data_IF_580177329444
#
_entry.id   IF_580177329444
#
_cell.length_a   1.000
_cell.length_b   1.000
_cell.length_c   1.000
_cell.angle_alpha   90.00
_cell.angle_beta   90.00
_cell.angle_gamma   90.00
#
_symmetry.space_group_name_H-M   'P 1'
#
loop_
_entity.id
_entity.type
_entity.pdbx_description
1 polymer ?
#
# COMPACT_ATOMS: atom_id res chain seq x y z
N UNK A 1 7.22 -16.10 4.59
CA UNK A 1 7.68 -14.32 4.57
C UNK A 1 6.79 -13.58 5.00
N UNK A 2 7.71 -12.51 5.36
CA UNK A 2 6.84 -11.53 6.09
C UNK A 2 6.01 -10.26 4.86
N UNK A 3 5.39 -9.84 4.63
CA UNK A 3 5.24 -9.22 3.90
C UNK A 3 4.57 -7.52 4.87
N UNK A 4 4.99 -6.30 4.24
CA UNK A 4 4.58 -5.47 4.53
C UNK A 4 3.98 -4.30 3.45
N UNK A 5 2.66 -4.12 3.70
CA UNK A 5 1.64 -3.08 2.98
C UNK A 5 2.06 -2.08 3.78
N UNK A 6 2.54 -0.82 3.04
CA UNK A 6 2.74 0.31 3.59
C UNK A 6 2.28 1.67 2.51
N UNK A 7 1.32 2.26 3.25
CA UNK A 7 0.35 3.20 2.08
C UNK A 7 0.07 4.40 3.18
N UNK A 8 -0.25 5.67 2.44
CA UNK A 8 -0.96 7.08 3.25
C UNK A 8 -1.81 6.54 4.33
N UNK A 9 -3.56 5.87 3.59
CA UNK A 9 -4.79 6.61 4.06
C UNK A 9 -5.17 5.18 3.97
N UNK A 10 -5.98 4.61 4.90
CA UNK A 10 -7.16 3.64 4.92
C UNK A 10 -7.73 3.51 3.49
N UNK A 11 -7.74 2.43 2.74
CA UNK A 11 -8.25 2.37 1.87
C UNK A 11 -7.50 2.17 0.28
N UNK A 12 -6.11 2.97 0.68
CA UNK A 12 -4.94 2.53 -0.59
C UNK A 12 -4.70 1.14 -0.68
N UNK A 13 -4.48 0.42 0.36
CA UNK A 13 -4.22 -1.07 0.43
C UNK A 13 -5.24 -1.37 -0.95
N UNK A 14 -6.28 -1.32 -0.71
CA UNK A 14 -7.54 -2.33 -1.08
C UNK A 14 -7.45 -1.74 -2.65
N UNK A 15 -7.52 -0.43 -2.62
CA UNK A 15 -7.09 0.16 -3.94
C UNK A 15 -6.30 -0.26 -4.98
N UNK A 16 -4.38 -0.31 -4.27
CA UNK A 16 -3.77 -1.06 -5.37
C UNK A 16 -2.84 -1.85 -5.24
N UNK A 17 -3.88 -2.68 -4.29
CA UNK A 17 -2.66 -4.26 -4.12
C UNK A 17 -3.66 -5.01 -3.41
N UNK A 18 -5.32 -4.61 -2.77
CA UNK A 18 -5.74 -5.67 -2.67
C UNK A 18 -5.95 -6.89 -2.52
N UNK A 19 -5.86 -7.19 -4.26
CA UNK A 19 -5.85 -8.76 -5.04
C UNK A 19 -4.82 -9.24 -4.51
N UNK A 20 -3.46 -8.43 -4.47
CA UNK A 20 -1.87 -9.52 -4.62
C UNK A 20 -1.95 -9.70 -3.42
N UNK A 21 -2.35 -8.90 -2.40
CA UNK A 21 -1.98 -9.10 -0.43
C UNK A 21 -3.67 -10.45 -0.62
N UNK A 22 -4.23 -10.47 -1.27
CA UNK A 22 -5.52 -11.61 -0.51
C UNK A 22 -4.59 -13.07 -1.06
N UNK A 23 -3.60 -12.57 -2.52
CA UNK A 23 -3.02 -13.89 -3.15
C UNK A 23 -1.97 -14.11 -1.83
N UNK A 24 -1.16 -13.51 -1.57
CA UNK A 24 0.32 -13.63 -0.51
C UNK A 24 -0.85 -14.51 0.85
N UNK A 25 -1.76 -13.98 1.40
CA UNK A 25 -2.16 -14.23 2.22
C UNK A 25 -2.57 -16.07 2.51
N UNK A 26 -3.37 -16.41 1.22
CA UNK A 26 -3.77 -17.27 0.65
C UNK A 26 -2.94 -18.52 0.47
N UNK A 27 -1.26 -17.80 0.53
CA UNK A 27 -0.12 -19.14 0.51
C UNK A 27 0.36 -18.90 1.60
N UNK A 28 -0.07 -18.34 2.37
CA UNK A 28 0.21 -18.72 4.02
C UNK A 28 1.12 -17.73 4.04
N UNK A 29 1.32 -16.84 4.07
CA UNK A 29 2.51 -15.35 3.98
C UNK A 29 1.88 -14.84 4.85
N UNK A 30 2.59 -14.10 5.97
CA UNK A 30 2.09 -13.09 7.32
C UNK A 30 2.06 -11.90 6.36
N UNK A 31 0.75 -10.88 6.41
CA UNK A 31 0.70 -9.93 5.69
C UNK A 31 -0.02 -9.36 6.58
N UNK A 32 0.95 -7.66 6.74
CA UNK A 32 0.70 -6.38 7.55
C UNK A 32 0.02 -5.08 6.80
N UNK A 33 -0.82 -5.02 6.73
CA UNK A 33 -0.94 -3.47 6.47
C UNK A 33 -1.07 -2.05 7.34
N UNK A 34 -0.28 -1.73 6.77
CA UNK A 34 0.15 -0.30 7.66
C UNK A 34 -0.36 0.94 7.11
N UNK A 35 -1.29 1.78 7.52
CA UNK A 35 -1.42 3.18 7.29
C UNK A 35 -0.50 4.45 7.35
N UNK A 36 0.00 5.27 6.90
CA UNK A 36 0.85 6.42 7.36
C UNK A 36 -0.34 7.23 8.62
N UNK A 37 -1.37 7.18 7.80
CA UNK A 37 -2.06 7.79 8.80
C UNK A 37 -3.58 7.29 8.73
N UNK A 38 -4.43 8.25 9.98
CA UNK A 38 -5.53 7.20 9.85
C UNK A 38 -6.52 7.93 9.32
N UNK A 39 -6.20 8.83 8.32
CA UNK A 39 -7.39 9.48 7.61
C UNK A 39 -7.96 10.61 8.05
N UNK A 40 -7.98 11.69 9.03
CA UNK A 40 -8.52 12.47 9.68
C UNK A 40 -9.21 13.51 8.97
N UNK A 41 -8.93 13.72 7.64
CA UNK A 41 -9.29 14.83 7.09
C UNK A 41 -10.36 14.43 6.17
N UNK A 42 -10.54 13.36 6.18
CA UNK A 42 -11.85 13.16 5.58
C UNK A 42 -13.27 12.90 5.67
N UNK A 43 -14.29 13.74 6.19
CA UNK A 43 -15.12 14.17 6.80
C UNK A 43 -15.65 15.71 6.93
N UNK A 44 -16.66 15.50 6.48
CA UNK A 44 -17.79 16.80 6.52
C UNK A 44 -18.66 16.39 7.82
N UNK A 45 -19.02 15.80 8.04
CA UNK A 45 -19.52 15.17 9.25
C UNK A 45 -19.10 15.23 11.07
N UNK A 46 -18.07 14.19 10.36
CA UNK A 46 -16.74 13.67 12.05
C UNK A 46 -15.89 14.99 12.37
N UNK A 47 -15.28 15.31 13.83
CA UNK A 47 -14.38 15.86 13.75
C UNK A 47 -13.33 15.02 13.35
N UNK A 48 -12.11 15.69 13.30
CA UNK A 48 -10.63 14.61 12.69
C UNK A 48 -10.13 13.27 13.92
N UNK A 49 -10.96 13.45 15.25
CA UNK A 49 -10.29 12.49 16.47
C UNK A 49 -11.43 11.31 15.87
N UNK A 50 -12.51 11.91 15.21
CA UNK A 50 -13.87 10.58 15.57
C UNK A 50 -13.58 9.89 14.41
N UNK A 51 -13.04 11.01 13.12
CA UNK A 51 -13.43 10.38 12.00
C UNK A 51 -12.04 9.17 11.24
N UNK A 52 -10.69 9.51 12.50
CA UNK A 52 -9.89 8.64 12.36
C UNK A 52 -10.28 7.51 13.20
N UNK A 53 -11.35 7.75 14.53
CA UNK A 53 -11.07 6.62 15.05
C UNK A 53 -12.09 5.17 14.18
N UNK A 54 -12.74 5.83 13.31
CA UNK A 54 -13.82 5.11 12.73
C UNK A 54 -13.17 4.74 11.75
N UNK A 55 -12.13 4.98 10.68
CA UNK A 55 -11.18 4.75 9.68
C UNK A 55 -10.63 3.93 9.94
N UNK A 56 -9.82 3.75 11.37
CA UNK A 56 -8.98 2.56 12.13
C UNK A 56 -10.01 1.28 11.64
N UNK A 57 -11.14 1.18 12.35
CA UNK A 57 -11.87 0.42 12.63
C UNK A 57 -12.58 -0.49 11.46
N UNK A 58 -12.37 0.28 10.26
CA UNK A 58 -12.98 0.17 9.05
C UNK A 58 -11.63 -0.65 8.05
N UNK A 59 -10.48 0.04 8.26
CA UNK A 59 -8.95 -0.70 7.75
C UNK A 59 -9.07 -2.04 8.49
N UNK A 60 -9.02 -1.94 9.70
CA UNK A 60 -9.00 -3.19 10.35
C UNK A 60 -9.78 -4.35 9.91
N UNK A 61 -10.80 -4.02 9.54
CA UNK A 61 -11.82 -5.03 9.34
C UNK A 61 -11.72 -5.79 7.63
N UNK A 62 -11.61 -4.60 6.67
CA UNK A 62 -10.81 -5.05 5.82
C UNK A 62 -9.72 -5.85 5.66
N UNK A 63 -8.70 -5.46 6.23
CA UNK A 63 -7.34 -6.35 6.38
C UNK A 63 -8.00 -8.17 7.11
N UNK A 64 -8.42 -8.02 8.32
CA UNK A 64 -9.43 -8.89 8.68
C UNK A 64 -9.75 -10.02 7.73
N UNK A 65 -10.25 -9.38 5.92
CA UNK A 65 -10.99 -10.15 5.47
C UNK A 65 -10.18 -11.54 4.63
N UNK A 66 -8.80 -10.78 4.36
CA UNK A 66 -7.90 -11.84 3.63
C UNK A 66 -6.85 -12.40 5.10
N UNK A 67 -6.71 -12.20 6.64
CA UNK A 67 -6.26 -12.60 7.79
C UNK A 67 -5.44 -12.00 8.03
N UNK A 68 -5.26 -10.93 7.35
CA UNK A 68 -3.90 -9.34 7.56
C UNK A 68 -4.17 -8.85 8.71
N UNK A 69 -2.76 -8.18 9.47
CA UNK A 69 -2.58 -7.77 10.47
C UNK A 69 -2.62 -6.06 9.97
N UNK A 70 -3.28 -5.19 10.77
CA UNK A 70 -3.55 -3.71 10.20
C UNK A 70 -3.19 -2.91 12.15
N UNK A 71 -2.24 -2.00 11.84
CA UNK A 71 -1.89 -0.47 12.09
C UNK A 71 -2.07 0.43 11.66
N UNK A 72 -2.24 1.57 12.06
CA UNK A 72 -1.52 3.00 11.74
C UNK A 72 -0.29 3.36 12.47
N UNK A 73 0.35 4.23 11.48
CA UNK A 73 1.53 4.39 11.99
C UNK A 73 1.40 6.31 12.96
N UNK A 74 0.28 6.83 12.83
CA UNK A 74 -0.44 7.76 13.54
C UNK A 74 0.42 8.98 13.06
N UNK A 75 0.53 9.46 11.68
CA UNK A 75 0.90 10.72 10.94
C UNK A 75 -0.39 11.10 11.18
N UNK A 76 -0.20 12.54 10.54
CA UNK A 76 -1.76 13.66 10.07
C UNK A 76 -1.92 13.13 8.75
N UNK A 77 -2.91 13.49 8.39
CA UNK A 77 -3.70 13.44 7.46
C UNK A 77 -3.26 14.40 6.11
N UNK A 78 -2.76 14.61 5.41
CA UNK A 78 -2.68 16.07 4.58
C UNK A 78 -0.78 16.67 5.09
N UNK A 79 -0.44 15.80 6.03
CA UNK A 79 0.88 16.26 6.92
C UNK A 79 1.90 15.71 7.12
N UNK A 80 2.18 14.53 5.76
CA UNK A 80 3.45 13.66 5.95
C UNK A 80 4.28 14.39 5.46
N UNK A 81 5.26 14.49 5.86
CA UNK A 81 6.68 15.42 5.52
C UNK A 81 8.22 14.80 5.43
N UNK A 82 8.60 14.86 4.51
CA UNK A 82 9.98 14.22 4.67
C UNK A 82 11.13 14.71 5.21
N UNK A 83 11.18 14.69 6.73
CA UNK A 83 11.87 15.09 7.42
C UNK A 83 12.83 13.78 8.17
N UNK A 84 13.38 14.12 9.16
CA UNK A 84 14.39 13.00 9.80
C UNK A 84 13.39 12.40 11.12
N UNK A 85 12.63 13.10 11.43
CA UNK A 85 11.60 12.73 12.75
C UNK A 85 10.46 11.77 12.01
N UNK A 86 10.04 11.71 10.48
CA UNK A 86 9.24 11.15 10.08
C UNK A 86 9.54 9.88 9.68
N UNK A 87 11.48 10.06 8.69
CA UNK A 87 11.77 8.54 8.54
C UNK A 87 12.29 7.90 10.02
N UNK A 88 12.74 7.99 11.21
CA UNK A 88 12.74 7.17 12.41
C UNK A 88 11.58 6.70 12.24
N UNK A 89 10.25 7.24 12.61
CA UNK A 89 9.12 6.83 12.75
C UNK A 89 8.45 5.49 11.82
N UNK A 90 8.97 6.14 10.41
CA UNK A 90 9.05 5.05 9.29
C UNK A 90 9.81 3.51 10.21
N UNK A 91 10.77 3.77 9.98
CA UNK A 91 11.94 2.74 10.53
C UNK A 91 11.73 1.78 11.55
N UNK A 92 10.91 2.28 12.46
CA UNK A 92 10.45 2.07 13.79
C UNK A 92 9.23 0.57 13.29
N UNK A 93 8.55 1.50 12.16
CA UNK A 93 7.63 0.39 11.79
C UNK A 93 8.30 -0.88 11.35
N UNK A 94 8.76 -0.63 10.21
CA UNK A 94 9.87 -1.43 9.33
C UNK A 94 10.90 -2.42 10.55
N UNK A 95 11.06 -1.85 11.54
CA UNK A 95 11.79 -2.67 12.63
C UNK A 95 11.03 -3.59 13.66
N UNK A 96 9.35 -3.33 14.16
CA UNK A 96 8.81 -3.68 14.47
C UNK A 96 7.78 -4.93 13.25
N UNK A 97 7.90 -4.71 12.49
CA UNK A 97 7.10 -5.76 11.71
C UNK A 97 8.30 -6.68 10.77
N UNK A 98 9.83 -6.29 10.73
CA UNK A 98 10.67 -7.15 10.13
C UNK A 98 10.70 -8.06 8.94
N UNK A 99 9.60 -6.99 7.78
CA UNK A 99 9.79 -7.58 6.62
C UNK A 99 10.90 -7.84 5.74
N UNK A 100 10.20 -9.07 4.95
CA UNK A 100 11.35 -9.87 3.65
C UNK A 100 11.00 -8.78 2.46
N UNK A 101 9.45 -8.09 2.48
CA UNK A 101 8.77 -7.64 1.13
C UNK A 101 7.93 -6.43 1.37
N UNK A 102 8.31 -5.09 0.82
CA UNK A 102 7.75 -3.65 1.14
C UNK A 102 6.66 -3.63 -0.05
N UNK A 103 5.96 -3.24 0.01
CA UNK A 103 4.99 -2.77 -0.79
C UNK A 103 4.55 -1.32 -0.27
N UNK A 104 4.67 -0.51 -1.18
CA UNK A 104 4.10 0.89 -0.78
C UNK A 104 4.45 1.42 -2.10
N UNK A 105 3.28 2.95 -1.74
CA UNK A 105 2.96 4.15 -3.02
C UNK A 105 3.82 4.23 -4.36
N UNK A 106 3.19 4.56 -4.67
CA UNK A 106 4.06 5.13 -6.27
C UNK A 106 5.12 6.42 -5.79
N UNK A 107 6.34 6.69 -6.83
CA UNK A 107 6.99 7.63 -6.34
C UNK A 107 6.52 8.80 -6.80
N UNK A 108 5.23 8.77 -7.91
CA UNK A 108 5.03 9.85 -8.50
C UNK A 108 2.88 9.21 -8.47
N UNK A 109 2.80 10.54 -7.52
CA UNK A 109 1.28 10.23 -7.66
C UNK A 109 0.56 11.81 -7.46
N UNK A 110 -0.81 12.02 -8.00
CA UNK A 110 -1.30 13.08 -7.20
C UNK A 110 -1.49 13.35 -6.17
N UNK A 111 -1.61 12.52 -4.78
CA UNK A 111 -1.53 13.31 -3.28
C UNK A 111 -0.18 13.08 -3.43
N UNK A 112 -0.23 14.74 -2.72
CA UNK A 112 1.21 14.97 -1.72
C UNK A 112 1.61 13.58 -0.55
N UNK A 113 0.36 12.77 0.32
CA UNK A 113 1.18 11.75 1.18
C UNK A 113 1.10 10.63 0.83
N UNK A 114 1.16 10.35 -0.71
CA UNK A 114 1.44 9.09 -1.08
C UNK A 114 2.70 9.24 -1.77
N UNK A 115 3.19 10.39 -1.90
CA UNK A 115 4.69 10.44 -2.78
C UNK A 115 5.42 10.63 -1.70
N UNK A 116 5.35 11.35 -0.76
CA UNK A 116 5.59 11.73 0.71
C UNK A 116 6.00 10.09 1.43
N UNK A 117 5.37 9.13 1.39
CA UNK A 117 5.36 7.95 1.94
C UNK A 117 5.94 7.28 0.78
N UNK A 118 5.77 7.32 -0.07
CA UNK A 118 7.15 6.52 -1.25
C UNK A 118 8.45 6.45 -0.60
N UNK A 119 8.62 7.72 -0.66
CA UNK A 119 10.30 8.57 -0.33
C UNK A 119 10.43 8.08 1.17
N UNK A 120 9.79 8.41 2.06
CA UNK A 120 9.96 7.95 3.45
C UNK A 120 10.14 6.73 3.62
N UNK A 121 9.18 5.24 3.10
CA UNK A 121 9.22 3.86 3.41
C UNK A 121 10.73 3.42 2.55
N UNK A 122 10.86 4.17 1.24
CA UNK A 122 12.00 3.75 0.94
C UNK A 122 13.29 4.30 1.67
N UNK A 123 13.24 5.78 1.95
CA UNK A 123 14.64 5.73 2.90
C UNK A 123 14.50 5.00 3.94
N UNK A 124 13.38 4.41 4.89
CA UNK A 124 13.71 4.04 6.09
C UNK A 124 14.03 2.55 5.86
N UNK A 125 13.69 1.50 4.49
CA UNK A 125 13.92 0.70 4.48
C UNK A 125 15.61 0.59 4.59
N UNK A 126 16.04 1.46 3.60
CA UNK A 126 17.57 1.62 3.87
C UNK A 126 18.29 1.54 5.07
N UNK A 127 17.87 2.12 6.04
CA UNK A 127 18.00 2.83 7.67
C UNK A 127 17.59 1.57 8.38
N UNK A 128 16.82 0.84 8.40
CA UNK A 128 16.11 0.07 9.40
C UNK A 128 17.42 -1.06 9.99
N UNK A 129 17.99 -1.21 8.73
CA UNK A 129 19.21 -2.39 9.60
C UNK A 129 20.20 -1.71 10.15
N UNK A 130 20.75 -0.53 9.64
CA UNK A 130 21.95 0.22 10.62
C UNK A 130 21.72 0.26 12.16
N UNK A 131 22.75 -0.08 12.64
CA UNK A 131 22.29 -0.54 13.95
C UNK A 131 22.50 1.44 15.21
N UNK A 132 22.86 2.01 14.40
CA UNK A 132 22.97 3.26 14.95
C UNK A 132 22.19 4.33 14.60
N UNK A 133 21.36 3.88 13.66
CA UNK A 133 20.19 4.75 12.95
C UNK A 133 19.15 4.43 14.18
N UNK A 134 19.16 5.42 15.16
CA UNK A 134 17.98 5.50 16.48
C UNK A 134 16.34 5.66 15.70
N UNK A 135 15.51 4.55 16.61
CA UNK A 135 14.50 4.97 16.38
C UNK A 135 13.55 4.71 17.13
N UNK A 136 12.41 5.12 17.01
CA UNK A 136 11.52 5.10 18.38
C UNK A 136 10.57 3.79 18.61
N UNK A 137 10.65 2.96 19.60
CA UNK A 137 9.69 1.62 19.82
C UNK A 137 10.80 0.72 20.56
N UNK A 138 12.12 0.93 20.14
CA UNK A 138 12.81 -0.03 20.85
C UNK A 138 13.29 -1.49 20.04
N UNK A 139 12.63 -1.49 19.13
CA UNK A 139 12.40 -3.32 17.99
C UNK A 139 14.25 -2.60 17.47
N UNK A 140 14.55 -4.26 17.68
CA UNK A 140 15.70 -4.77 16.95
C UNK A 140 16.00 -4.26 15.46
N UNK A 141 17.07 -3.70 15.00
CA UNK A 141 17.72 -3.37 13.54
C UNK A 141 17.21 -4.70 12.76
N UNK A 142 16.59 -4.03 11.47
CA UNK A 142 16.64 -5.57 10.87
C UNK A 142 18.02 -6.09 9.91
N UNK A 143 17.99 -7.22 9.92
CA UNK A 143 19.32 -8.09 9.72
C UNK A 143 19.34 -7.69 8.22
N UNK A 144 18.55 -7.37 7.20
CA UNK A 144 19.01 -6.83 5.72
C UNK A 144 18.08 -5.50 5.11
N UNK A 145 18.43 -4.95 4.12
CA UNK A 145 17.69 -3.94 3.63
C UNK A 145 16.20 -5.22 2.30
N UNK A 146 14.87 -5.06 2.74
CA UNK A 146 13.87 -5.45 2.69
C UNK A 146 13.89 -5.48 0.65
N UNK A 147 13.07 -6.59 -0.01
CA UNK A 147 11.98 -6.11 -1.10
C UNK A 147 11.47 -5.13 -1.41
N UNK A 148 12.07 -4.10 -2.40
CA UNK A 148 11.13 -3.29 -2.29
C UNK A 148 10.19 -3.01 -3.66
N UNK A 149 8.62 -2.40 -3.63
CA UNK A 149 8.01 -2.59 -4.47
C UNK A 149 7.04 -1.57 -4.81
N UNK A 150 7.30 -0.29 -5.64
CA UNK A 150 5.91 0.32 -5.67
C UNK A 150 4.90 -0.41 -6.21
N UNK A 151 3.56 0.25 -6.09
CA UNK A 151 2.57 -0.20 -6.42
C UNK A 151 2.08 1.26 -7.51
N UNK A 152 1.24 0.57 -8.50
CA UNK A 152 1.51 1.81 -9.34
C UNK A 152 0.65 3.02 -8.75
N UNK A 153 0.64 4.28 -9.74
CA UNK A 153 -0.20 5.49 -8.92
C UNK A 153 -1.79 5.27 -9.43
N UNK A 154 -2.49 6.31 -8.36
CA UNK A 154 -3.62 6.48 -8.72
C UNK A 154 -4.14 6.75 -10.24
N UNK A 155 -5.33 5.98 -10.95
CA UNK A 155 -6.04 6.29 -11.90
C UNK A 155 -4.64 5.70 -13.03
N UNK A 156 -3.66 4.79 -12.78
CA UNK A 156 -2.32 4.42 -13.49
C UNK A 156 -1.40 5.31 -14.56
N UNK A 157 -1.76 6.94 -14.26
CA UNK A 157 -1.03 7.67 -14.95
C UNK A 157 0.01 8.62 -14.24
N UNK A 158 1.06 8.67 -14.95
CA UNK A 158 2.10 10.16 -15.10
C UNK A 158 1.65 11.04 -14.38
N UNK A 159 2.36 12.51 -14.05
CA UNK A 159 1.85 13.61 -14.09
C UNK A 159 2.00 14.26 -15.36
N UNK A 160 2.00 13.68 -16.52
CA UNK A 160 1.51 14.11 -18.04
C UNK A 160 0.35 13.28 -18.16
N UNK A 161 -0.20 12.56 -17.27
CA UNK A 161 -1.61 11.58 -17.92
C UNK A 161 -1.59 10.84 -18.94
N UNK A 162 0.15 10.27 -18.54
CA UNK A 162 0.44 9.29 -19.75
C UNK A 162 0.38 8.18 -19.28
N UNK A 163 -0.05 6.64 -19.57
CA UNK A 163 0.21 5.57 -18.82
C UNK A 163 1.47 5.26 -18.31
N UNK A 164 1.37 5.27 -16.60
CA UNK A 164 2.16 4.52 -16.04
C UNK A 164 2.45 2.98 -16.13
N UNK A 165 3.22 2.57 -16.96
CA UNK A 165 3.27 0.98 -17.57
C UNK A 165 3.92 0.54 -16.37
N UNK A 166 3.72 -0.67 -15.59
CA UNK A 166 4.48 -1.39 -14.58
C UNK A 166 5.64 -2.06 -15.23
N UNK A 167 6.17 -2.46 -14.01
CA UNK A 167 7.47 -3.62 -14.48
C UNK A 167 6.50 -4.68 -14.32
N UNK A 168 5.95 -5.36 -13.94
CA UNK A 168 5.22 -6.24 -14.04
C UNK A 168 3.81 -5.73 -13.27
N UNK A 169 2.50 -7.16 -13.80
CA UNK A 169 1.41 -7.14 -13.69
C UNK A 169 1.04 -8.63 -12.95
N UNK A 170 -0.25 -8.45 -11.51
CA UNK A 170 -0.22 -9.16 -10.79
C UNK A 170 -1.88 -10.17 -11.15
N UNK A 171 -1.60 -11.03 -12.01
CA UNK A 171 -3.60 -11.51 -11.95
C UNK A 171 -4.21 -11.55 -10.90
N UNK A 172 -5.04 -10.44 -10.80
CA UNK A 172 -5.84 -10.44 -9.17
C UNK A 172 -7.41 -11.30 -9.78
N UNK A 173 -7.78 -11.82 -11.20
CA UNK A 173 -8.91 -12.36 -11.56
C UNK A 173 -9.98 -13.41 -10.43
N UNK A 174 -9.04 -14.00 -9.95
CA UNK A 174 -9.09 -15.21 -9.05
C UNK A 174 -9.45 -14.82 -7.43
N UNK A 175 -9.29 -13.55 -6.93
CA UNK A 175 -8.98 -13.17 -5.84
C UNK A 175 -9.89 -11.61 -5.59
N UNK A 176 -10.84 -11.18 -6.46
CA UNK A 176 -11.60 -9.71 -7.07
C UNK A 176 -12.81 -9.69 -6.02
N UNK A 177 -13.68 -11.05 -5.68
CA UNK A 177 -14.52 -10.59 -4.90
C UNK A 177 -13.25 -10.76 -3.56
N UNK A 178 -12.76 -11.24 -2.95
CA UNK A 178 -12.13 -10.62 -1.69
C UNK A 178 -11.23 -8.90 -1.96
N UNK A 179 -11.15 -8.80 -3.19
CA UNK A 179 -10.83 -7.20 -2.92
C UNK A 179 -11.87 -6.04 -3.06
N UNK A 180 -12.79 -6.45 -3.46
CA UNK A 180 -14.31 -5.82 -3.19
C UNK A 180 -14.57 -5.80 -2.02
N UNK A 181 -14.72 -7.04 -1.14
CA UNK A 181 -15.33 -6.91 -0.03
C UNK A 181 -14.22 -5.92 1.04
N UNK A 182 -13.43 -6.24 0.70
CA UNK A 182 -11.85 -5.34 1.35
C UNK A 182 -12.23 -3.35 1.24
N UNK A 183 -12.39 -3.49 -0.11
CA UNK A 183 -12.48 -2.21 -0.21
C UNK A 183 -14.25 -1.58 -0.06
N UNK A 184 -14.87 -2.41 0.08
CA UNK A 184 -16.56 -2.24 0.77
C UNK A 184 -16.39 -1.99 2.40
N UNK A 185 -15.43 -2.33 2.69
CA UNK A 185 -15.35 -2.05 4.51
C UNK A 185 -15.31 -0.12 4.57
N UNK A 186 -14.64 0.06 4.02
CA UNK A 186 -14.43 1.66 4.14
C UNK A 186 -15.84 2.45 3.24
N UNK A 187 -16.61 2.47 4.32
CA UNK A 187 -18.06 3.23 4.37
C UNK A 187 -17.83 4.85 4.52
N UNK A 188 -16.65 4.99 5.34
CA UNK A 188 -16.85 6.44 5.39
C UNK A 188 -15.94 7.33 4.23
N UNK A 189 -14.98 6.77 3.70
CA UNK A 189 -14.43 6.66 2.74
C UNK A 189 -15.53 6.53 1.14
N UNK A 190 -16.28 6.13 1.30
CA UNK A 190 -17.49 5.74 -0.03
C UNK A 190 -18.43 7.07 0.19
N UNK A 191 -18.97 7.91 1.94
CA UNK A 191 -19.50 8.57 1.78
C UNK A 191 -19.02 9.73 1.21
N UNK A 192 -17.98 10.34 2.19
CA UNK A 192 -17.02 11.40 1.40
C UNK A 192 -16.78 11.62 -0.02
N UNK A 193 -16.09 10.12 -0.68
CA UNK A 193 -16.15 10.74 -1.65
C UNK A 193 -17.56 10.81 -2.80
N UNK A 194 -18.90 10.61 -2.25
CA UNK A 194 -19.61 10.72 -3.07
C UNK A 194 -20.45 12.24 -2.50
N UNK A 195 -19.65 12.62 -1.58
CA UNK A 195 -20.34 14.48 -0.62
C UNK A 195 -19.38 15.21 -1.40
N UNK A 196 -17.82 15.28 -1.56
CA UNK A 196 -17.17 15.90 -1.72
C UNK A 196 -17.14 15.72 -3.67
N UNK A 197 -16.47 14.85 -3.84
CA UNK A 197 -16.26 14.46 -5.52
C UNK A 197 -17.54 14.13 -6.47
N UNK A 198 -18.75 13.80 -5.67
CA UNK A 198 -19.57 13.50 -6.52
C UNK A 198 -19.71 11.91 -7.12
N UNK A 199 -18.24 11.19 -6.31
CA UNK A 199 -18.02 9.92 -6.50
C UNK A 199 -19.30 8.62 -5.74
N UNK A 200 -20.31 7.83 -6.81
CA UNK A 200 -20.57 7.09 -5.91
C UNK A 200 -20.04 5.25 -6.31
N UNK A 201 -19.55 5.47 -7.43
CA UNK A 201 -19.29 4.44 -7.85
C UNK A 201 -17.86 4.01 -7.38
N UNK A 202 -17.49 4.12 -6.39
CA UNK A 202 -16.00 3.62 -5.38
C UNK A 202 -15.59 1.96 -5.76
N UNK A 203 -16.30 1.11 -5.74
CA UNK A 203 -15.98 -0.21 -6.11
C UNK A 203 -15.89 -0.29 -7.56
N UNK A 204 -16.71 0.60 -8.23
CA UNK A 204 -16.81 0.09 -9.86
C UNK A 204 -15.03 0.82 -10.29
N UNK A 205 -15.08 2.11 -10.23
CA UNK A 205 -13.90 2.63 -9.89
C UNK A 205 -12.30 1.98 -10.16
N UNK A 206 -12.39 0.92 -8.69
CA UNK A 206 -11.21 0.16 -8.38
C UNK A 206 -11.41 -0.32 -9.78
N UNK A 207 -12.44 -1.34 -10.04
CA UNK A 207 -12.56 -2.64 -11.00
C UNK A 207 -12.39 -2.13 -12.07
N UNK A 208 -12.61 -0.74 -12.47
CA UNK A 208 -12.29 -0.06 -13.38
C UNK A 208 -10.15 -0.14 -13.85
N UNK A 209 -10.14 0.58 -12.82
CA UNK A 209 -8.49 0.85 -12.81
C UNK A 209 -8.18 -0.90 -12.55
N UNK A 210 -8.05 -1.32 -11.97
CA UNK A 210 -7.74 -3.50 -12.00
C UNK A 210 -8.26 -3.95 -13.63
N UNK A 211 -9.02 -3.23 -14.86
CA UNK A 211 -9.32 -4.03 -15.86
C UNK A 211 -8.02 -2.94 -16.60
N UNK A 212 -7.76 -1.87 -16.48
CA UNK A 212 -7.47 -1.22 -17.01
C UNK A 212 -5.47 -1.69 -16.79
N UNK A 213 -5.21 -1.68 -15.58
CA UNK A 213 -3.79 -2.81 -15.45
C UNK A 213 -3.55 -3.48 -16.10
N UNK A 214 -4.89 -4.57 -16.58
CA UNK A 214 -4.84 -5.77 -16.49
C UNK A 214 -4.25 -5.64 -18.54
N UNK A 215 -4.86 -4.67 -18.59
CA UNK A 215 -4.86 -4.64 -20.39
C UNK A 215 -3.29 -4.65 -20.67
N UNK A 216 -2.57 -4.43 -19.85
CA UNK A 216 -1.05 -4.40 -20.21
C UNK A 216 -0.50 -5.87 -20.29
N UNK A 217 -1.13 -6.73 -19.50
CA UNK A 217 -0.71 -7.85 -19.58
C UNK A 217 -1.44 -8.96 -20.25
N UNK A 218 -2.63 -8.47 -21.10
CA UNK A 218 -4.07 -9.08 -21.63
C UNK A 218 -4.66 -10.10 -20.44
N UNK A 219 -4.62 -9.63 -19.09
CA UNK A 219 -5.68 -10.18 -18.39
C UNK A 219 -6.62 -9.24 -18.01
N UNK A 220 -7.90 -9.84 -17.17
CA UNK A 220 -9.34 -9.54 -16.79
C UNK A 220 -8.82 -8.51 -15.72
N UNK A 221 -8.13 -8.74 -14.68
CA UNK A 221 -8.32 -7.48 -13.62
C UNK A 221 -6.02 -8.24 -13.39
N UNK A 222 -5.89 -6.53 -13.20
CA UNK A 222 -4.36 -6.78 -12.71
C UNK A 222 -3.81 -5.62 -11.62
N UNK A 223 -2.94 -5.84 -11.14
CA UNK A 223 -2.15 -4.80 -10.14
C UNK A 223 -1.03 -4.86 -10.90
N UNK A 224 -1.01 -3.46 -10.86
CA UNK A 224 0.94 -3.25 -11.88
C UNK A 224 2.01 -2.99 -10.04
N UNK A 225 3.02 -2.96 -10.40
CA UNK A 225 4.20 -3.12 -9.46
C UNK A 225 5.64 -2.49 -10.25
N UNK A 226 6.27 -1.66 -9.37
CA UNK A 226 7.46 -1.46 -9.77
C UNK A 226 8.74 -1.84 -8.55
N UNK A 227 9.63 -2.91 -9.35
CA UNK A 227 10.53 -3.30 -8.00
C UNK A 227 11.49 -2.55 -8.04
N UNK A 228 11.84 -1.94 -7.53
CA UNK A 228 13.09 -1.00 -6.61
C UNK A 228 14.62 -1.70 -6.86
N UNK A 229 15.31 -1.98 -7.85
CA UNK A 229 16.28 -2.44 -8.02
C UNK A 229 17.86 -1.47 -7.68
N UNK A 230 17.81 -0.23 -7.04
CA UNK A 230 19.15 0.31 -6.81
C UNK A 230 19.91 0.00 -6.18
N UNK A 231 20.68 -0.26 -5.76
CA UNK A 231 22.19 -0.53 -5.17
C UNK A 231 21.64 0.20 -3.55
N UNK A 232 21.79 -0.54 -2.52
CA UNK A 232 21.89 -1.50 -2.08
C UNK A 232 20.64 -2.57 -2.15
N UNK A 233 19.56 -2.38 -2.70
CA UNK A 233 18.13 -3.15 -2.67
C UNK A 233 18.53 -4.40 -3.07
N UNK A 234 17.90 -5.53 -2.95
CA UNK A 234 18.03 -6.93 -3.39
C UNK A 234 17.05 -6.36 -4.45
N UNK A 235 18.09 -7.58 -5.37
CA UNK A 235 17.40 -7.48 -7.16
C UNK A 235 16.71 -8.83 -7.35
N UNK A 236 16.69 -10.05 -6.52
CA UNK A 236 16.05 -11.01 -6.80
C UNK A 236 14.32 -10.48 -7.25
N UNK A 237 13.56 -11.61 -7.68
CA UNK A 237 12.15 -11.42 -7.92
C UNK A 237 11.28 -11.66 -6.66
N UNK A 238 11.26 -11.66 -5.53
CA UNK A 238 10.90 -12.05 -4.44
C UNK A 238 9.45 -12.31 -4.71
N UNK A 239 8.57 -11.07 -5.21
CA UNK A 239 7.19 -11.31 -5.21
C UNK A 239 6.89 -12.86 -5.78
N UNK A 240 7.33 -11.92 -7.53
CA UNK A 240 7.22 -13.41 -8.42
C UNK A 240 7.15 -14.87 -8.04
N UNK A 241 8.63 -15.18 -7.57
CA UNK A 241 9.00 -16.37 -6.11
C UNK A 241 7.69 -16.29 -5.20
N UNK A 242 7.20 -16.01 -4.38
CA UNK A 242 6.18 -15.93 -3.78
C UNK A 242 5.08 -16.70 -4.48
N UNK A 243 4.40 -16.00 -5.37
CA UNK A 243 3.03 -15.80 -6.21
C UNK A 243 3.11 -17.09 -7.56
N UNK A 244 4.38 -17.41 -7.75
CA UNK A 244 4.85 -18.20 -8.69
C UNK A 244 4.45 -17.41 -10.09
N UNK A 245 4.94 -18.05 -11.17
CA UNK A 245 4.80 -17.97 -12.82
C UNK A 245 3.60 -17.49 -13.24
N UNK A 246 3.13 -17.92 -12.77
CA UNK A 246 1.26 -18.52 -13.70
C UNK A 246 0.70 -16.79 -13.13
N UNK A 247 0.66 -16.38 -11.92
CA UNK A 247 -0.09 -15.29 -11.24
C UNK A 247 0.93 -13.71 -12.36
N UNK A 248 1.71 -13.83 -12.60
CA UNK A 248 2.71 -13.14 -12.90
C UNK A 248 2.94 -12.62 -14.30
N UNK A 249 3.01 -11.78 -15.21
CA UNK A 249 3.25 -10.95 -15.98
C UNK A 249 4.54 -9.99 -16.20
N UNK A 250 5.49 -9.89 -16.87
CA UNK A 250 6.27 -9.02 -16.83
C UNK A 250 6.08 -7.87 -18.38
N UNK A 251 6.11 -7.04 -18.33
CA UNK A 251 6.49 -6.02 -19.06
C UNK A 251 7.26 -5.60 -19.24
#
# INVERSE_FOLDING_TARGET
>A
MRILHLHAHPDDAELFSGGTLALLAAKGHHVTIVTMTPGDCGSHHHSPDEIAAIRRLEAARAAAIVGAEYFCAEFRDLAIFEDDGARRRVTAVLRRTQPDLVITASPIDYHCDHEATSRLVRDACFAAPAPNYDAPGGDPPMKAIPHLYFADPAEGTDRDSRPAVPHLVVDIASVMDKKRAMLSAHESQRLWLKEHHGMDNFIETMEEWSAKVGKFASLAFGEGFRHYRMHPYPVSPLLEELLGAAAIRRL
#
